data_IF_111504082217
#
_entry.id   IF_111504082217
#
_cell.length_a   1.000
_cell.length_b   1.000
_cell.length_c   1.000
_cell.angle_alpha   90.00
_cell.angle_beta   90.00
_cell.angle_gamma   90.00
#
_symmetry.space_group_name_H-M   'P 1'
#
loop_
_entity.id
_entity.type
_entity.pdbx_description
1 polymer ?
#
# COMPACT_ATOMS: atom_id res chain seq x y z
N UNK A 1 70.14 30.70 -23.05
CA UNK A 1 70.84 30.30 -24.14
C UNK A 1 69.40 29.52 -24.93
N UNK A 2 69.28 30.40 -26.50
CA UNK A 2 68.04 30.54 -26.94
C UNK A 2 67.69 29.22 -27.64
N UNK A 3 66.75 28.94 -28.37
CA UNK A 3 66.37 28.47 -29.74
C UNK A 3 64.56 27.62 -29.46
N UNK A 4 63.72 28.79 -29.94
CA UNK A 4 63.10 27.86 -31.03
C UNK A 4 62.25 27.30 -31.68
N UNK A 5 61.24 26.21 -31.56
CA UNK A 5 60.67 25.79 -32.70
C UNK A 5 59.12 26.36 -33.12
N UNK A 6 58.66 26.95 -33.44
CA UNK A 6 57.22 27.15 -34.10
C UNK A 6 56.51 26.83 -35.41
N UNK A 7 55.87 25.71 -34.95
CA UNK A 7 55.56 25.19 -36.14
C UNK A 7 53.81 25.34 -36.21
N UNK A 8 54.08 26.19 -37.60
CA UNK A 8 52.59 27.09 -37.81
C UNK A 8 51.83 25.82 -38.75
N UNK A 9 51.02 25.29 -38.30
CA UNK A 9 49.81 24.17 -38.97
C UNK A 9 48.34 25.41 -39.52
N UNK A 10 48.82 25.58 -40.30
CA UNK A 10 47.28 26.45 -40.90
C UNK A 10 46.31 25.01 -41.63
N UNK A 11 45.25 24.85 -41.04
CA UNK A 11 44.14 24.27 -41.00
C UNK A 11 42.89 25.08 -42.10
N UNK A 12 43.05 24.54 -43.34
CA UNK A 12 41.47 24.87 -43.67
C UNK A 12 40.67 24.61 -43.27
N UNK A 13 39.80 25.35 -42.80
CA UNK A 13 38.73 24.76 -42.74
C UNK A 13 37.35 25.46 -43.74
N UNK A 14 36.97 24.37 -44.53
CA UNK A 14 36.09 24.57 -45.21
C UNK A 14 34.57 24.35 -44.72
N UNK A 15 33.86 25.46 -44.44
CA UNK A 15 32.64 25.53 -43.78
C UNK A 15 31.39 25.37 -44.47
N UNK A 16 30.95 23.93 -44.84
CA UNK A 16 29.81 23.80 -45.29
C UNK A 16 28.73 24.08 -45.49
N UNK A 17 28.09 24.89 -45.45
CA UNK A 17 26.85 25.41 -45.33
C UNK A 17 25.74 24.08 -45.88
N UNK A 18 25.43 23.06 -44.62
CA UNK A 18 24.13 22.21 -44.97
C UNK A 18 23.14 23.03 -44.61
N UNK A 19 22.36 24.07 -45.75
CA UNK A 19 20.59 24.20 -45.22
C UNK A 19 20.32 23.00 -46.01
N UNK A 20 19.64 22.67 -44.52
CA UNK A 20 18.57 21.43 -43.71
C UNK A 20 17.05 22.11 -44.21
N UNK A 21 16.88 21.71 -45.17
CA UNK A 21 15.19 21.77 -45.56
C UNK A 21 14.36 21.00 -44.73
N UNK A 22 14.06 21.95 -43.82
CA UNK A 22 12.95 21.62 -42.43
C UNK A 22 11.36 21.73 -42.69
N UNK A 23 10.78 20.30 -43.30
CA UNK A 23 9.56 20.63 -43.24
C UNK A 23 8.90 20.60 -42.26
N UNK A 24 8.08 21.67 -42.35
CA UNK A 24 7.06 22.27 -41.41
C UNK A 24 5.79 21.63 -41.53
N UNK A 25 5.42 20.15 -41.38
CA UNK A 25 4.99 19.50 -40.69
C UNK A 25 3.83 20.38 -39.85
N UNK A 26 2.69 20.66 -40.18
CA UNK A 26 1.59 21.37 -39.49
C UNK A 26 0.89 20.62 -38.77
N UNK A 27 1.31 20.82 -37.21
CA UNK A 27 0.44 20.49 -36.43
C UNK A 27 -0.69 20.70 -36.02
N UNK A 28 -1.99 20.15 -36.81
CA UNK A 28 -3.38 20.68 -36.31
C UNK A 28 -3.34 20.14 -34.66
N UNK A 29 -3.00 21.01 -33.86
CA UNK A 29 -3.40 20.75 -32.50
C UNK A 29 -5.15 21.19 -32.53
N UNK A 30 -5.84 19.74 -32.50
CA UNK A 30 -7.10 19.54 -32.32
C UNK A 30 -7.21 20.25 -30.67
N UNK A 31 -7.88 21.20 -30.38
CA UNK A 31 -8.69 21.14 -29.26
C UNK A 31 -9.11 20.59 -28.15
N UNK A 32 -8.37 19.29 -27.95
CA UNK A 32 -9.44 18.27 -27.29
C UNK A 32 -9.65 18.84 -25.70
N UNK A 33 -10.78 19.75 -25.63
CA UNK A 33 -10.88 20.17 -24.16
C UNK A 33 -11.75 19.12 -23.71
N UNK A 34 -12.03 17.70 -23.73
CA UNK A 34 -12.50 17.07 -22.88
C UNK A 34 -11.78 17.54 -22.02
N UNK A 35 -12.47 17.84 -20.83
CA UNK A 35 -12.39 18.13 -19.40
C UNK A 35 -12.13 16.88 -19.32
N UNK A 36 -10.49 16.78 -18.97
CA UNK A 36 -10.00 15.37 -18.32
C UNK A 36 -10.88 15.40 -16.90
N UNK A 37 -12.11 14.18 -17.25
CA UNK A 37 -12.63 14.15 -15.96
C UNK A 37 -11.62 13.64 -14.84
N UNK A 38 -11.63 14.53 -13.67
CA UNK A 38 -10.72 14.15 -12.42
C UNK A 38 -12.00 12.95 -12.16
N UNK A 39 -11.84 11.69 -12.41
CA UNK A 39 -12.00 10.35 -11.83
C UNK A 39 -11.59 10.36 -10.63
N UNK A 40 -11.97 10.59 -9.67
CA UNK A 40 -11.91 9.95 -8.20
C UNK A 40 -11.50 8.46 -8.15
N UNK A 41 -10.27 8.07 -8.15
CA UNK A 41 -9.73 6.79 -8.23
C UNK A 41 -10.31 6.18 -7.45
N UNK A 42 -10.93 4.93 -8.04
CA UNK A 42 -11.98 3.68 -8.05
C UNK A 42 -11.61 3.09 -6.21
N UNK A 43 -12.30 3.51 -5.25
CA UNK A 43 -12.30 3.45 -4.07
C UNK A 43 -12.68 1.69 -3.88
N UNK A 44 -11.61 0.67 -3.45
CA UNK A 44 -12.33 -0.53 -3.54
C UNK A 44 -12.41 -0.76 -2.19
N UNK A 45 -13.35 -1.37 -1.85
CA UNK A 45 -14.24 -2.00 -0.50
C UNK A 45 -13.74 -3.51 -0.27
N UNK A 46 -13.63 -3.92 0.76
CA UNK A 46 -13.53 -5.42 1.05
C UNK A 46 -13.96 -5.50 2.65
N UNK A 47 -15.36 -6.22 2.65
CA UNK A 47 -15.90 -6.96 3.58
C UNK A 47 -14.63 -8.03 4.12
N UNK A 48 -14.26 -7.53 5.16
CA UNK A 48 -13.81 -8.82 6.53
C UNK A 48 -14.51 -9.23 7.76
N UNK A 49 -13.92 -10.16 7.37
CA UNK A 49 -14.73 -11.12 9.04
C UNK A 49 -13.73 -10.75 10.31
N UNK A 50 -14.48 -10.03 11.24
CA UNK A 50 -13.94 -9.87 12.60
C UNK A 50 -12.85 -11.43 13.20
N UNK A 51 -13.41 -12.64 12.77
CA UNK A 51 -12.80 -13.59 13.24
C UNK A 51 -11.48 -13.82 12.32
N UNK A 52 -10.71 -13.05 11.25
CA UNK A 52 -9.88 -13.26 10.00
C UNK A 52 -8.43 -12.86 10.71
N UNK A 53 -7.44 -13.24 10.76
CA UNK A 53 -6.23 -13.13 11.19
C UNK A 53 -5.00 -14.04 9.84
N UNK A 54 -4.08 -13.14 9.91
CA UNK A 54 -2.59 -13.54 9.39
C UNK A 54 -1.45 -14.18 10.29
N UNK A 55 -1.74 -13.76 11.96
CA UNK A 55 -0.63 -13.70 12.21
C UNK A 55 -0.51 -14.80 13.55
N UNK A 56 -1.84 -14.94 14.43
CA UNK A 56 -2.29 -16.74 15.11
C UNK A 56 -3.30 -16.93 14.52
N UNK A 57 -3.88 -18.15 14.79
CA UNK A 57 -5.15 -18.23 14.93
C UNK A 57 -5.56 -19.16 16.42
N UNK A 58 -6.32 -18.98 16.61
CA UNK A 58 -7.15 -20.13 17.79
C UNK A 58 -8.42 -20.62 17.47
N UNK A 59 -8.99 -21.55 18.13
CA UNK A 59 -9.89 -22.15 17.54
C UNK A 59 -11.42 -21.84 17.47
N UNK A 60 -11.89 -21.58 15.96
CA UNK A 60 -13.19 -20.98 15.35
C UNK A 60 -11.94 -19.65 14.48
N UNK A 61 -10.89 -19.32 14.14
CA UNK A 61 -10.69 -17.99 13.62
C UNK A 61 -10.35 -18.91 12.37
N UNK A 62 -10.51 -17.74 11.21
CA UNK A 62 -10.55 -17.58 10.05
C UNK A 62 -9.07 -17.15 9.33
N UNK A 63 -8.57 -17.86 8.36
CA UNK A 63 -7.59 -17.06 7.94
C UNK A 63 -7.73 -16.04 7.25
N UNK A 64 -7.25 -15.29 7.28
CA UNK A 64 -6.91 -14.13 6.25
C UNK A 64 -6.83 -14.02 4.67
N UNK A 65 -7.94 -13.49 3.67
CA UNK A 65 -7.50 -14.05 2.40
C UNK A 65 -6.68 -12.74 1.96
N UNK A 66 -5.86 -12.97 1.07
CA UNK A 66 -4.98 -12.13 0.63
C UNK A 66 -5.90 -11.13 -0.49
N UNK A 67 -5.33 -9.77 -0.78
CA UNK A 67 -5.88 -8.91 -1.31
C UNK A 67 -4.82 -8.88 -2.44
N UNK A 68 -4.95 -9.29 -3.88
CA UNK A 68 -4.01 -9.09 -5.20
C UNK A 68 -4.12 -7.42 -5.56
N UNK A 69 -3.00 -6.52 -5.39
CA UNK A 69 -3.03 -5.14 -5.18
C UNK A 69 -2.81 -4.85 -6.58
N UNK A 70 -2.36 -5.88 -7.39
CA UNK A 70 -2.32 -5.54 -9.16
C UNK A 70 -3.68 -5.72 -9.57
N UNK A 71 -4.42 -6.30 -9.02
CA UNK A 71 -6.14 -6.36 -9.87
C UNK A 71 -6.69 -5.22 -9.32
N UNK A 72 -6.32 -4.58 -8.65
CA UNK A 72 -6.64 -3.08 -8.53
C UNK A 72 -5.99 -2.01 -9.03
N UNK A 73 -5.01 -2.57 -9.68
CA UNK A 73 -4.29 -1.48 -10.36
C UNK A 73 -3.28 -0.95 -9.35
N UNK A 74 -3.29 -1.25 -7.97
CA UNK A 74 -2.26 -0.45 -6.99
C UNK A 74 -0.69 -1.62 -7.58
N UNK A 75 0.01 -0.38 -7.93
CA UNK A 75 1.32 -1.22 -7.98
C UNK A 75 2.71 -0.41 -6.80
N UNK A 76 3.72 -1.50 -6.63
CA UNK A 76 4.96 -0.77 -6.03
C UNK A 76 5.27 0.46 -6.14
N UNK A 77 5.25 1.51 -5.22
CA UNK A 77 6.30 2.84 -5.14
C UNK A 77 4.58 3.54 -5.06
N UNK A 78 3.16 3.25 -5.30
CA UNK A 78 2.01 4.05 -5.20
C UNK A 78 2.21 4.41 -3.66
N UNK A 79 1.59 5.50 -3.46
CA UNK A 79 0.77 5.84 -1.87
C UNK A 79 -0.77 5.69 -2.15
N UNK A 80 -1.30 5.18 -0.86
CA UNK A 80 -2.39 4.94 -0.82
C UNK A 80 -2.84 4.89 0.30
N UNK A 81 -4.19 4.85 0.72
CA UNK A 81 -4.66 5.33 1.58
C UNK A 81 -5.78 3.87 1.74
N UNK A 82 -5.37 3.32 2.87
CA UNK A 82 -5.84 2.36 3.87
C UNK A 82 -6.92 2.73 4.85
N UNK A 83 -8.42 2.29 4.59
CA UNK A 83 -9.44 2.88 5.75
C UNK A 83 -10.18 1.40 6.15
N UNK A 84 -10.72 1.96 7.08
CA UNK A 84 -12.02 0.78 8.28
C UNK A 84 -12.83 1.63 7.82
N UNK A 85 -13.70 0.40 8.17
CA UNK A 85 -15.16 0.15 7.81
C UNK A 85 -16.07 -0.18 8.92
N UNK A 86 -16.88 -0.04 9.71
CA UNK A 86 -17.58 -0.95 10.78
C UNK A 86 -16.79 -1.22 12.12
N UNK A 87 -17.27 -1.72 13.00
CA UNK A 87 -16.53 -2.21 14.70
C UNK A 87 -17.11 -3.56 14.77
N UNK A 88 -16.24 -4.13 15.58
CA UNK A 88 -16.14 -5.74 15.93
C UNK A 88 -16.38 -5.95 17.61
N UNK A 89 -16.79 -6.92 18.17
CA UNK A 89 -16.71 -7.16 19.30
C UNK A 89 -15.67 -8.54 19.46
N UNK A 90 -14.79 -8.19 20.74
CA UNK A 90 -13.79 -9.21 21.45
C UNK A 90 -14.80 -10.55 21.23
N UNK A 91 -16.02 -10.39 22.19
CA UNK A 91 -16.69 -11.33 22.55
C UNK A 91 -17.90 -11.85 21.57
N UNK A 92 -18.85 -12.83 21.66
CA UNK A 92 -20.14 -12.91 20.94
C UNK A 92 -21.59 -12.21 21.29
N UNK A 93 -21.30 -11.27 22.66
CA UNK A 93 -22.34 -10.67 22.91
C UNK A 93 -22.21 -9.09 23.52
N UNK A 94 -20.67 -8.94 23.48
CA UNK A 94 -20.19 -7.46 23.73
C UNK A 94 -20.90 -6.44 22.96
N UNK A 95 -20.87 -5.32 23.05
CA UNK A 95 -20.73 -4.11 22.25
C UNK A 95 -19.33 -4.14 20.95
N UNK A 96 -20.01 -4.13 20.02
CA UNK A 96 -19.21 -3.88 18.75
C UNK A 96 -18.64 -2.47 18.61
N UNK A 97 -17.21 -2.44 19.50
CA UNK A 97 -16.42 -1.50 20.14
C UNK A 97 -14.85 -1.64 19.77
N UNK A 98 -14.42 -2.59 19.27
CA UNK A 98 -13.19 -2.37 18.52
C UNK A 98 -13.22 -2.08 17.29
N UNK A 99 -12.22 -1.15 16.37
CA UNK A 99 -11.75 -0.79 15.09
C UNK A 99 -10.28 -1.14 15.22
N UNK A 100 -9.63 -1.89 15.86
CA UNK A 100 -8.43 -2.21 15.16
C UNK A 100 -8.46 -3.52 14.77
N UNK A 101 -7.69 -2.58 13.24
CA UNK A 101 -7.52 -3.71 12.11
C UNK A 101 -5.37 -3.43 11.66
N UNK A 102 -5.32 -4.79 11.77
CA UNK A 102 -4.08 -4.73 11.70
C UNK A 102 -3.65 -5.59 9.97
N UNK A 103 -2.39 -5.10 9.56
CA UNK A 103 -2.09 -5.54 7.65
C UNK A 103 -0.70 -5.63 7.88
N UNK A 104 0.06 -6.19 6.50
CA UNK A 104 1.25 -6.54 6.54
C UNK A 104 0.99 -6.64 5.11
N UNK A 105 1.94 -6.15 4.07
CA UNK A 105 2.22 -6.09 2.83
C UNK A 105 2.93 -7.78 2.20
N UNK A 106 3.36 -8.52 1.51
CA UNK A 106 3.87 -9.92 0.89
C UNK A 106 4.16 -9.49 -0.59
N UNK A 107 4.96 -10.08 -0.76
CA UNK A 107 5.57 -11.10 -2.14
C UNK A 107 4.27 -12.06 -2.56
N UNK A 108 3.73 -12.82 -1.49
CA UNK A 108 3.20 -13.95 -2.19
C UNK A 108 1.52 -14.01 -1.20
N UNK A 109 0.66 -14.79 -2.25
CA UNK A 109 -0.58 -14.89 -1.77
C UNK A 109 -0.79 -15.96 -0.71
N UNK A 110 0.24 -16.61 -0.61
CA UNK A 110 0.53 -18.17 0.40
C UNK A 110 -0.07 -17.15 1.90
N UNK A 111 -0.59 -18.49 2.94
CA UNK A 111 -0.88 -18.35 4.10
C UNK A 111 -0.52 -19.28 4.42
N UNK A 112 0.52 -19.69 5.41
CA UNK A 112 0.50 -21.08 5.84
C UNK A 112 -0.43 -21.04 7.23
N UNK A 113 -0.77 -22.25 7.42
CA UNK A 113 -1.44 -23.36 8.24
C UNK A 113 -0.92 -22.10 9.91
N UNK A 114 -1.99 -22.22 10.34
CA UNK A 114 -2.03 -21.92 11.67
C UNK A 114 -0.69 -23.31 12.48
N UNK A 115 -0.10 -22.83 13.26
CA UNK A 115 0.81 -24.19 13.90
C UNK A 115 0.00 -23.87 15.64
N UNK A 116 -0.51 -23.30 15.70
CA UNK A 116 -0.99 -22.76 17.23
C UNK A 116 0.23 -22.06 18.41
N UNK A 117 1.37 -21.97 17.80
CA UNK A 117 2.13 -21.27 18.54
C UNK A 117 2.17 -19.74 18.18
N UNK A 118 1.31 -19.25 19.53
CA UNK A 118 1.53 -17.14 19.28
C UNK A 118 2.83 -17.01 19.91
N UNK A 119 3.15 -16.53 19.37
CA UNK A 119 3.97 -15.08 19.74
C UNK A 119 3.74 -13.41 19.76
N UNK A 120 2.37 -13.70 19.41
CA UNK A 120 1.88 -12.21 19.22
C UNK A 120 2.69 -10.97 18.14
N UNK A 121 3.64 -11.32 17.53
CA UNK A 121 4.52 -10.25 16.69
C UNK A 121 4.98 -10.90 15.48
N UNK A 122 4.79 -12.30 14.87
CA UNK A 122 5.33 -12.29 13.76
C UNK A 122 4.96 -12.70 12.45
N UNK A 123 4.76 -12.36 11.23
CA UNK A 123 4.17 -12.88 9.59
C UNK A 123 5.06 -14.13 9.80
N UNK A 124 5.19 -14.90 10.48
CA UNK A 124 5.44 -16.30 9.76
C UNK A 124 5.17 -17.21 9.82
N UNK A 125 3.51 -16.80 9.21
CA UNK A 125 2.33 -17.35 8.20
C UNK A 125 2.39 -16.91 7.23
N UNK A 126 2.95 -15.60 6.80
CA UNK A 126 2.68 -14.81 5.63
C UNK A 126 4.19 -14.71 5.26
N UNK A 127 4.71 -15.81 4.33
CA UNK A 127 6.13 -15.97 3.46
C UNK A 127 5.89 -14.70 2.69
N UNK A 128 6.97 -14.32 2.45
CA UNK A 128 7.55 -12.97 1.36
C UNK A 128 6.83 -11.46 2.09
N UNK A 129 6.17 -11.70 3.36
CA UNK A 129 5.90 -10.53 4.33
C UNK A 129 6.88 -9.29 3.93
N UNK A 130 6.82 -8.03 3.80
CA UNK A 130 7.90 -6.87 3.33
C UNK A 130 7.14 -6.00 4.86
N UNK A 131 8.33 -5.35 4.71
CA UNK A 131 8.69 -4.19 5.85
C UNK A 131 7.43 -3.03 4.83
N UNK A 132 6.32 -2.14 5.49
CA UNK A 132 5.62 -1.23 5.71
C UNK A 132 6.49 0.29 5.40
N UNK A 133 6.17 1.03 3.78
CA UNK A 133 6.60 2.28 3.94
C UNK A 133 5.86 3.16 4.40
N UNK A 134 6.12 4.23 5.33
CA UNK A 134 5.47 5.43 5.42
C UNK A 134 5.50 6.37 5.25
N UNK A 135 5.34 7.52 4.54
CA UNK A 135 5.70 8.87 3.88
C UNK A 135 6.56 9.67 5.38
N UNK A 136 5.52 9.57 6.52
CA UNK A 136 6.38 9.57 7.90
C UNK A 136 6.96 9.15 8.88
N UNK A 137 7.60 7.98 8.32
CA UNK A 137 8.00 6.94 9.07
C UNK A 137 6.90 6.30 10.06
N UNK A 138 7.61 4.96 10.47
CA UNK A 138 6.80 4.06 11.51
C UNK A 138 6.43 4.74 12.82
N UNK A 139 5.37 5.15 13.23
CA UNK A 139 5.09 6.15 14.17
C UNK A 139 5.03 5.00 15.53
N UNK A 140 5.59 4.94 16.66
CA UNK A 140 5.09 3.95 17.84
C UNK A 140 3.48 3.52 17.95
N UNK A 141 3.26 2.24 18.05
CA UNK A 141 2.05 1.78 18.34
C UNK A 141 1.38 1.29 17.06
N UNK A 142 1.66 2.45 15.60
CA UNK A 142 1.10 1.88 14.25
C UNK A 142 2.30 0.53 13.38
N UNK A 143 3.15 0.35 14.10
CA UNK A 143 3.79 -0.61 12.92
C UNK A 143 4.50 -1.39 14.22
N UNK A 144 4.83 -2.59 14.00
CA UNK A 144 4.88 -4.19 14.72
C UNK A 144 6.07 -4.97 13.89
N UNK A 145 6.56 -4.62 13.54
CA UNK A 145 7.69 -4.73 12.30
C UNK A 145 7.35 -5.02 11.02
N UNK A 146 7.30 -5.83 10.44
CA UNK A 146 6.30 -6.15 9.46
C UNK A 146 4.99 -6.17 9.33
N UNK A 147 3.92 -5.71 10.66
CA UNK A 147 2.81 -5.61 10.79
C UNK A 147 2.86 -4.12 11.13
N UNK A 148 1.51 -3.92 10.84
CA UNK A 148 1.14 -2.08 11.12
C UNK A 148 -0.73 -2.33 10.98
N UNK A 149 -1.04 -1.08 11.69
CA UNK A 149 -2.22 -1.27 12.30
C UNK A 149 -3.28 0.27 11.10
N UNK A 150 -4.14 -0.75 10.34
CA UNK A 150 -5.06 0.72 9.47
C UNK A 150 -5.62 1.71 10.01
N UNK A 151 -6.17 1.48 11.59
CA UNK A 151 -6.58 2.03 12.83
C UNK A 151 -6.03 1.81 14.04
N UNK A 152 -5.90 2.13 14.79
CA UNK A 152 -5.98 2.20 16.33
C UNK A 152 -7.20 3.10 16.97
N UNK A 153 -7.54 1.85 17.85
CA UNK A 153 -8.70 2.35 18.60
C UNK A 153 -9.76 1.36 19.76
N UNK A 154 -9.36 1.04 20.71
CA UNK A 154 -10.95 0.92 21.45
C UNK A 154 -11.02 2.13 22.48
N UNK A 155 -12.34 2.99 22.03
CA UNK A 155 -12.98 3.89 22.59
C UNK A 155 -13.39 4.82 21.18
N UNK A 156 -14.36 5.58 20.90
CA UNK A 156 -14.96 6.46 19.90
C UNK A 156 -14.56 8.16 20.92
N UNK A 157 -13.74 7.41 21.85
CA UNK A 157 -13.65 8.79 22.70
C UNK A 157 -12.53 9.41 23.06
N UNK A 158 -11.10 7.98 22.28
CA UNK A 158 -9.86 8.48 22.60
C UNK A 158 -9.40 8.89 21.48
N UNK A 159 -9.99 9.29 20.48
CA UNK A 159 -9.28 10.15 18.95
C UNK A 159 -8.38 8.86 18.06
N UNK A 160 -9.26 8.11 18.04
CA UNK A 160 -8.27 6.99 17.13
C UNK A 160 -8.74 7.20 15.66
N UNK A 161 -7.52 6.62 15.01
CA UNK A 161 -7.97 7.10 13.40
C UNK A 161 -8.08 6.17 12.73
N UNK A 162 -9.29 6.58 11.69
CA UNK A 162 -9.40 5.41 10.88
C UNK A 162 -8.91 5.17 9.51
N UNK A 163 -7.84 5.38 9.13
CA UNK A 163 -7.07 4.93 8.07
C UNK A 163 -5.76 5.51 8.47
N UNK A 164 -4.76 5.08 7.42
CA UNK A 164 -3.55 5.33 7.09
C UNK A 164 -2.71 5.05 5.73
N UNK A 165 -2.22 6.70 5.59
CA UNK A 165 -1.30 6.30 4.10
C UNK A 165 -0.14 5.64 4.30
N UNK A 166 0.08 4.82 3.16
CA UNK A 166 1.23 4.02 3.07
C UNK A 166 1.63 3.84 1.77
N UNK A 167 3.40 3.72 1.60
CA UNK A 167 3.77 4.20 0.11
C UNK A 167 3.54 2.50 -0.11
N UNK A 168 3.33 1.68 -0.79
CA UNK A 168 3.58 0.36 -1.32
C UNK A 168 4.60 0.05 -1.60
N UNK A 169 5.12 -0.97 -0.66
CA UNK A 169 6.30 -1.45 -0.58
C UNK A 169 7.05 -1.88 -2.19
N UNK A 170 8.31 -2.31 -1.81
CA UNK A 170 9.18 -2.66 -3.27
C UNK A 170 8.68 -4.08 -3.49
N UNK A 171 8.31 -4.86 -4.27
CA UNK A 171 7.91 -5.88 -4.34
C UNK A 171 6.36 -6.67 -4.25
N UNK A 172 6.04 -5.49 -3.22
CA UNK A 172 4.66 -5.99 -2.36
C UNK A 172 3.69 -5.81 -3.25
N UNK A 173 3.03 -7.12 -3.31
CA UNK A 173 1.96 -7.61 -4.77
C UNK A 173 0.54 -8.05 -3.63
N UNK A 174 0.69 -8.61 -2.47
CA UNK A 174 -0.36 -9.20 -1.85
C UNK A 174 -0.65 -7.60 -0.45
N UNK A 175 -1.59 -8.03 0.32
CA UNK A 175 -1.62 -7.10 1.51
C UNK A 175 -2.72 -8.03 1.81
N UNK A 176 -2.23 -8.77 3.21
CA UNK A 176 -3.51 -9.35 4.34
C UNK A 176 -3.67 -8.56 5.23
N UNK A 177 -5.02 -8.41 5.61
CA UNK A 177 -5.97 -8.06 6.71
C UNK A 177 -6.40 -8.85 7.79
N UNK A 178 -6.50 -8.40 8.58
CA UNK A 178 -7.43 -9.10 9.96
C UNK A 178 -8.04 -7.93 11.45
N UNK A 179 -8.51 -8.80 12.14
CA UNK A 179 -9.03 -7.60 13.22
C UNK A 179 -7.67 -7.85 14.01
N UNK A 180 -7.14 -7.12 14.75
CA UNK A 180 -6.39 -7.22 16.08
C UNK A 180 -6.93 -7.76 16.84
N UNK A 181 -6.77 -8.74 17.67
CA UNK A 181 -6.79 -9.60 18.70
C UNK A 181 -5.78 -10.90 18.97
N UNK A 182 -6.45 -11.03 20.10
CA UNK A 182 -5.22 -12.52 20.60
C UNK A 182 -6.39 -13.68 20.47
N UNK A 183 -7.68 -13.40 21.02
CA UNK A 183 -8.76 -14.46 20.90
C UNK A 183 -9.78 -14.21 19.38
N UNK A 184 -9.10 -14.88 18.09
CA UNK A 184 -10.06 -14.46 16.79
C UNK A 184 -11.10 -15.08 16.81
N UNK A 185 -11.66 -16.07 17.27
CA UNK A 185 -12.59 -16.94 17.29
C UNK A 185 -13.68 -16.65 17.84
N UNK A 186 -13.73 -16.10 19.09
CA UNK A 186 -14.98 -15.31 19.77
C UNK A 186 -15.21 -13.80 18.96
N UNK A 187 -14.77 -13.29 18.34
CA UNK A 187 -14.39 -12.09 17.83
C UNK A 187 -16.16 -11.73 16.79
N UNK A 188 -17.22 -11.21 17.04
CA UNK A 188 -18.07 -10.91 16.33
C UNK A 188 -18.26 -9.22 15.82
N UNK A 189 -18.33 -9.50 14.21
CA UNK A 189 -19.12 -8.44 13.70
C UNK A 189 -21.28 -8.66 13.46
N UNK A 190 -21.45 -8.32 14.01
CA UNK A 190 -23.12 -8.68 14.20
C UNK A 190 -23.86 -7.92 13.00
N UNK A 191 -23.45 -6.74 12.49
CA UNK A 191 -24.13 -5.75 12.09
C UNK A 191 -23.52 -6.61 9.97
N UNK A 192 -22.12 -7.18 10.09
CA UNK A 192 -21.61 -7.31 9.32
C UNK A 192 -21.11 -5.95 8.56
N UNK A 193 -20.31 -5.12 9.02
CA UNK A 193 -20.18 -3.88 8.11
C UNK A 193 -18.64 -3.46 8.28
N UNK A 194 -18.16 -4.61 8.57
CA UNK A 194 -16.04 -4.54 9.31
C UNK A 194 -15.90 -5.16 7.93
N UNK A 195 -15.42 -3.86 7.15
CA UNK A 195 -14.39 -3.81 5.93
C UNK A 195 -13.17 -3.42 5.93
N UNK A 196 -12.50 -3.22 5.01
CA UNK A 196 -11.07 -2.36 4.79
C UNK A 196 -11.54 -1.74 2.86
N UNK A 197 -11.41 -0.32 3.39
CA UNK A 197 -11.47 0.78 2.37
C UNK A 197 -9.70 0.82 1.61
N UNK A 198 -9.63 0.35 0.60
CA UNK A 198 -8.31 0.93 -0.63
C UNK A 198 -8.32 1.88 -1.53
N UNK A 199 -7.62 3.08 -1.31
CA UNK A 199 -7.91 4.23 -2.11
C UNK A 199 -6.16 4.33 -2.65
N UNK A 200 -6.01 4.87 -4.05
CA UNK A 200 -4.91 5.56 -4.41
C UNK A 200 -4.74 7.11 -4.11
N UNK A 201 -3.85 7.62 -3.30
CA UNK A 201 -3.70 9.21 -2.86
C UNK A 201 -3.02 9.39 -4.35
N UNK A 202 -3.36 10.61 -4.97
CA UNK A 202 -3.12 11.45 -6.13
C UNK A 202 -1.90 12.01 -5.71
N UNK A 203 -0.95 12.40 -6.38
CA UNK A 203 -0.01 13.49 -5.94
C UNK A 203 -0.48 15.18 -6.26
#
# INVERSE_FOLDING_TARGET
MVTNFWKKVQNNLTLSLVVSTTLFTSFVLTDDTSKAQITTPPTFTRNISAKQTFINADTGSLNSQPIDLQQLGIYPGDIILLERFGYYSYTDFGIESSGTINATFSTSNILLPNNGVFNGTTTARVPGAVDPVFPNGCQPGVCRGKIFYISSGQNLVRGGYNGIIVLVPVNARYLFVGADDIFYGDNVDSNGDLAVGISRVLP
#
